data_IF_662167669715
#
_entry.id   IF_662167669715
#
_cell.length_a   1.000
_cell.length_b   1.000
_cell.length_c   1.000
_cell.angle_alpha   90.00
_cell.angle_beta   90.00
_cell.angle_gamma   90.00
#
_symmetry.space_group_name_H-M   'P 1'
#
loop_
_entity.id
_entity.type
_entity.pdbx_description
1 polymer ?
#
# COMPACT_ATOMS: atom_id res chain seq x y z
N UNK A 1 -29.75 -31.13 -76.61
CA UNK A 1 -28.97 -29.88 -75.63
C UNK A 1 -28.34 -30.01 -74.08
N UNK A 2 -26.87 -29.87 -74.42
CA UNK A 2 -26.78 -30.05 -72.40
C UNK A 2 -27.15 -28.98 -71.41
N UNK A 3 -28.13 -29.61 -70.86
CA UNK A 3 -28.35 -28.25 -69.86
C UNK A 3 -27.24 -28.15 -68.68
N UNK A 4 -27.49 -27.02 -68.04
CA UNK A 4 -26.50 -26.69 -67.26
C UNK A 4 -26.22 -26.86 -65.87
N UNK A 5 -25.26 -27.50 -65.18
CA UNK A 5 -25.38 -28.08 -63.79
C UNK A 5 -25.20 -26.84 -62.63
N UNK A 6 -25.88 -26.51 -61.52
CA UNK A 6 -25.79 -25.20 -60.78
C UNK A 6 -24.91 -25.13 -60.22
N UNK A 7 -23.76 -24.15 -60.06
CA UNK A 7 -22.54 -24.22 -59.08
C UNK A 7 -23.16 -23.65 -58.04
N UNK A 8 -23.02 -24.70 -56.78
CA UNK A 8 -23.60 -24.18 -55.64
C UNK A 8 -21.86 -23.79 -54.74
N UNK A 9 -21.93 -22.36 -54.34
CA UNK A 9 -21.48 -21.79 -53.58
C UNK A 9 -21.45 -22.66 -52.16
N UNK A 10 -20.70 -22.46 -51.74
CA UNK A 10 -20.01 -23.01 -50.33
C UNK A 10 -20.27 -22.28 -49.41
N UNK A 11 -21.52 -22.30 -48.55
CA UNK A 11 -21.65 -21.81 -47.10
C UNK A 11 -20.51 -22.07 -46.07
N UNK A 12 -19.90 -21.21 -45.70
CA UNK A 12 -18.59 -21.07 -44.65
C UNK A 12 -19.70 -21.21 -43.59
N UNK A 13 -19.76 -22.08 -42.97
CA UNK A 13 -20.22 -22.00 -41.47
C UNK A 13 -19.24 -21.61 -40.51
N UNK A 14 -19.38 -20.77 -40.23
CA UNK A 14 -18.38 -20.38 -39.13
C UNK A 14 -18.77 -20.59 -37.91
N UNK A 15 -18.13 -21.85 -37.43
CA UNK A 15 -18.59 -22.11 -36.40
C UNK A 15 -18.49 -21.37 -35.02
N UNK A 16 -19.81 -21.36 -34.72
CA UNK A 16 -20.25 -21.14 -33.41
C UNK A 16 -20.06 -22.16 -32.27
N UNK A 17 -18.51 -22.38 -32.05
CA UNK A 17 -18.13 -23.04 -31.04
C UNK A 17 -18.51 -23.14 -29.62
N UNK A 18 -19.66 -23.25 -29.38
CA UNK A 18 -20.60 -23.33 -27.95
C UNK A 18 -19.14 -23.63 -26.68
N UNK A 19 -18.89 -22.91 -25.69
CA UNK A 19 -18.30 -23.29 -24.36
C UNK A 19 -19.28 -24.42 -23.98
N UNK A 20 -18.61 -25.25 -23.31
CA UNK A 20 -19.08 -26.88 -22.76
C UNK A 20 -18.98 -26.00 -21.68
N UNK A 21 -20.16 -26.96 -21.04
CA UNK A 21 -20.28 -26.33 -19.22
C UNK A 21 -19.58 -26.90 -18.54
N UNK A 22 -18.64 -27.75 -18.99
CA UNK A 22 -17.71 -28.53 -18.44
C UNK A 22 -16.14 -27.42 -18.14
N UNK A 23 -16.05 -26.48 -19.10
CA UNK A 23 -14.70 -25.45 -19.38
C UNK A 23 -16.09 -24.84 -18.40
N UNK A 24 -16.74 -24.05 -18.42
CA UNK A 24 -17.08 -22.97 -17.54
C UNK A 24 -16.91 -23.88 -15.39
N UNK A 25 -17.84 -24.95 -15.70
CA UNK A 25 -17.52 -25.45 -14.14
C UNK A 25 -15.93 -25.53 -13.92
N UNK A 26 -15.04 -25.93 -14.46
CA UNK A 26 -13.88 -26.25 -13.78
C UNK A 26 -13.48 -24.95 -13.48
N UNK A 27 -13.36 -24.08 -13.98
CA UNK A 27 -13.05 -22.35 -14.20
C UNK A 27 -13.54 -21.99 -12.50
N UNK A 28 -14.89 -22.07 -12.31
CA UNK A 28 -15.24 -21.72 -11.26
C UNK A 28 -14.95 -22.26 -10.33
N UNK A 29 -14.44 -23.75 -10.23
CA UNK A 29 -13.75 -24.22 -9.14
C UNK A 29 -12.82 -24.08 -9.11
N UNK A 30 -11.77 -23.38 -10.24
CA UNK A 30 -10.54 -22.93 -9.50
C UNK A 30 -10.36 -21.98 -9.24
N UNK A 31 -11.33 -21.04 -9.53
CA UNK A 31 -11.22 -19.68 -8.87
C UNK A 31 -11.81 -19.80 -7.69
N UNK A 32 -12.76 -20.06 -7.11
CA UNK A 32 -12.97 -20.70 -5.60
C UNK A 32 -12.01 -21.06 -4.57
N UNK A 33 -11.14 -21.93 -5.35
CA UNK A 33 -9.97 -22.25 -4.68
C UNK A 33 -8.78 -21.62 -4.78
N UNK A 34 -8.58 -20.91 -5.16
CA UNK A 34 -7.77 -19.61 -5.72
C UNK A 34 -8.69 -18.49 -4.73
N UNK A 35 -9.45 -18.14 -4.66
CA UNK A 35 -9.92 -16.85 -4.00
C UNK A 35 -9.87 -17.22 -2.46
N UNK A 36 -9.60 -18.68 -1.50
CA UNK A 36 -10.17 -18.46 -0.52
C UNK A 36 -7.87 -18.49 -0.42
N UNK A 37 -7.19 -19.18 -0.91
CA UNK A 37 -5.91 -18.67 -0.43
C UNK A 37 -5.59 -17.44 -0.45
N UNK A 38 -5.87 -16.64 -1.68
CA UNK A 38 -5.36 -15.44 -1.81
C UNK A 38 -5.64 -14.44 -0.95
N UNK A 39 -7.20 -14.17 -0.30
CA UNK A 39 -7.20 -13.51 0.63
C UNK A 39 -6.59 -13.43 1.84
N UNK A 40 -5.77 -14.90 2.47
CA UNK A 40 -5.17 -14.94 3.51
C UNK A 40 -4.39 -14.74 3.43
N UNK A 41 -3.29 -14.81 1.93
CA UNK A 41 -1.96 -14.08 1.99
C UNK A 41 -1.81 -12.85 1.04
N UNK A 42 -2.80 -12.31 1.00
CA UNK A 42 -3.11 -10.61 0.52
C UNK A 42 -3.35 -9.87 2.34
N UNK A 43 -4.09 -10.30 3.13
CA UNK A 43 -4.10 -9.55 4.61
C UNK A 43 -2.74 -9.96 5.31
N UNK A 44 -1.91 -10.81 5.35
CA UNK A 44 -0.81 -10.69 5.87
C UNK A 44 0.70 -10.33 5.44
N UNK A 45 0.29 -9.75 4.18
CA UNK A 45 1.30 -8.99 3.22
C UNK A 45 0.99 -7.55 3.56
N UNK A 46 -0.25 -7.31 4.02
CA UNK A 46 -0.73 -5.94 3.78
C UNK A 46 0.00 -5.48 5.54
N UNK A 47 -0.34 -6.20 6.13
CA UNK A 47 0.12 -6.14 7.64
C UNK A 47 1.38 -5.81 8.00
N UNK A 48 2.19 -6.82 6.98
CA UNK A 48 4.14 -6.36 7.03
C UNK A 48 4.18 -5.39 6.48
N UNK A 49 3.50 -5.17 5.45
CA UNK A 49 3.78 -3.59 4.62
C UNK A 49 3.65 -2.47 5.66
N UNK A 50 2.58 -2.64 6.26
CA UNK A 50 2.05 -1.11 7.30
C UNK A 50 3.52 -1.69 8.27
N UNK A 51 3.77 -2.42 8.78
CA UNK A 51 5.00 -2.50 9.98
C UNK A 51 6.02 -2.33 9.52
N UNK A 52 6.60 -2.24 8.15
CA UNK A 52 7.99 -2.07 7.59
C UNK A 52 7.79 -0.34 7.57
N UNK A 53 6.61 0.10 7.08
CA UNK A 53 6.53 1.24 7.17
C UNK A 53 6.43 2.16 8.10
N UNK A 54 5.80 1.82 9.48
CA UNK A 54 6.07 2.16 10.43
C UNK A 54 7.29 2.54 10.77
N UNK A 55 8.34 1.06 10.96
CA UNK A 55 9.63 1.36 11.12
C UNK A 55 10.26 2.25 10.35
N UNK A 56 10.42 2.10 8.75
CA UNK A 56 10.90 3.48 8.42
C UNK A 56 10.60 4.91 8.42
N UNK A 57 9.32 5.26 8.94
CA UNK A 57 8.96 6.22 8.99
C UNK A 57 9.52 6.72 10.51
N UNK A 58 9.48 5.88 11.28
CA UNK A 58 10.04 5.87 12.78
C UNK A 58 11.79 6.50 12.59
N UNK A 59 12.09 5.88 11.66
CA UNK A 59 14.17 5.64 11.98
C UNK A 59 13.96 7.13 11.07
N UNK A 60 13.39 7.87 10.23
CA UNK A 60 13.32 9.13 9.50
C UNK A 60 13.16 9.88 10.68
N UNK A 61 12.03 10.43 11.73
CA UNK A 61 11.71 11.07 12.20
C UNK A 61 12.91 11.09 13.57
N UNK A 62 13.32 10.01 13.96
CA UNK A 62 14.58 9.76 14.83
C UNK A 62 15.67 10.34 14.52
N UNK A 63 16.55 10.41 12.89
CA UNK A 63 17.48 10.68 12.45
C UNK A 63 17.35 12.42 12.40
N UNK A 64 15.77 12.32 12.15
CA UNK A 64 16.10 14.29 11.58
C UNK A 64 15.57 15.02 13.38
N UNK A 65 15.17 14.26 14.19
CA UNK A 65 15.67 14.76 15.62
C UNK A 65 17.29 14.86 16.13
N UNK A 66 17.90 13.70 15.78
CA UNK A 66 19.39 13.14 16.14
C UNK A 66 19.90 14.41 15.55
N UNK A 67 19.54 15.13 13.95
CA UNK A 67 20.16 15.95 13.28
C UNK A 67 19.99 17.13 13.89
N UNK A 68 18.87 17.53 14.22
CA UNK A 68 18.41 18.90 14.84
C UNK A 68 18.89 19.18 15.70
N UNK A 69 18.82 18.05 16.69
CA UNK A 69 19.98 17.91 18.22
C UNK A 69 21.29 18.04 18.41
N UNK A 70 21.92 17.89 17.20
CA UNK A 70 23.36 17.88 17.18
C UNK A 70 23.54 18.99 16.54
N UNK A 71 22.73 19.78 15.80
CA UNK A 71 22.87 21.21 14.47
C UNK A 71 23.15 22.13 15.41
N UNK A 72 22.08 22.02 16.31
CA UNK A 72 22.09 23.61 17.23
C UNK A 72 22.27 23.06 18.51
N UNK A 73 23.13 22.51 18.81
CA UNK A 73 23.45 22.02 20.00
C UNK A 73 22.33 21.97 21.54
N UNK A 74 21.46 21.16 20.80
CA UNK A 74 20.29 21.71 21.84
C UNK A 74 20.33 20.10 22.71
N UNK A 75 19.96 20.14 23.87
CA UNK A 75 19.18 18.81 24.84
C UNK A 75 17.65 18.43 24.33
N UNK A 76 16.90 19.66 23.88
CA UNK A 76 15.55 18.77 23.99
C UNK A 76 14.59 20.17 22.34
N UNK A 77 14.38 19.12 21.67
CA UNK A 77 13.82 19.92 20.09
C UNK A 77 12.19 21.29 21.03
N UNK A 78 12.73 22.42 20.37
CA UNK A 78 11.69 23.46 21.08
C UNK A 78 10.66 23.18 20.09
N UNK A 79 9.31 23.49 21.24
CA UNK A 79 8.06 23.09 20.54
C UNK A 79 7.20 24.07 19.46
N UNK A 80 6.69 24.34 18.91
CA UNK A 80 6.28 25.13 18.09
C UNK A 80 4.73 25.00 17.73
N UNK A 81 3.92 26.15 17.72
CA UNK A 81 2.41 25.85 17.50
C UNK A 81 1.94 26.02 19.39
N UNK A 82 0.77 25.68 19.90
CA UNK A 82 0.19 25.70 20.97
C UNK A 82 0.06 24.33 22.23
N UNK A 83 0.25 24.91 23.21
CA UNK A 83 0.63 23.68 23.74
C UNK A 83 0.08 22.20 24.35
N UNK A 84 -0.83 22.15 23.62
CA UNK A 84 -1.76 21.03 23.57
C UNK A 84 -1.33 20.06 22.22
N UNK A 85 -1.12 20.73 21.37
CA UNK A 85 -1.23 20.11 20.04
C UNK A 85 0.35 18.98 20.27
N UNK A 86 -0.06 17.65 19.88
CA UNK A 86 0.71 16.87 20.41
C UNK A 86 1.96 16.66 19.13
N UNK A 87 1.68 17.40 17.87
CA UNK A 87 2.94 17.75 16.61
C UNK A 87 4.17 18.98 16.95
N UNK A 88 3.37 19.25 18.19
CA UNK A 88 4.06 20.54 17.95
C UNK A 88 5.53 20.32 17.69
N UNK A 89 6.80 19.25 18.06
CA UNK A 89 7.87 19.04 18.25
C UNK A 89 8.62 18.27 16.39
N UNK A 90 7.51 17.87 15.95
CA UNK A 90 7.70 17.12 14.23
C UNK A 90 7.52 18.77 13.34
N UNK A 91 6.44 19.45 13.88
CA UNK A 91 6.06 21.01 13.40
C UNK A 91 7.69 21.80 13.26
N UNK A 92 8.60 21.86 14.46
CA UNK A 92 9.96 22.68 14.27
C UNK A 92 10.58 21.69 13.47
N UNK A 93 10.20 20.27 13.23
CA UNK A 93 11.43 19.87 11.90
C UNK A 93 11.52 20.25 11.18
N UNK A 94 9.96 20.05 10.32
CA UNK A 94 9.56 20.60 9.27
C UNK A 94 9.66 21.90 8.54
N UNK A 95 9.37 23.20 9.80
CA UNK A 95 9.86 24.59 9.89
C UNK A 95 11.30 24.07 9.69
N UNK A 96 11.88 23.21 9.98
CA UNK A 96 13.49 23.56 9.79
C UNK A 96 14.12 22.67 8.66
N UNK A 97 12.91 22.04 7.40
CA UNK A 97 13.54 21.28 6.54
C UNK A 97 14.26 19.53 6.91
N UNK A 98 13.77 19.50 7.72
CA UNK A 98 14.07 17.72 8.24
C UNK A 98 13.58 17.01 7.76
N UNK A 99 11.88 17.26 8.16
CA UNK A 99 10.78 16.53 7.82
C UNK A 99 9.89 17.36 6.77
N UNK A 100 9.26 16.52 5.71
CA UNK A 100 8.57 16.96 4.87
C UNK A 100 7.33 17.29 5.20
N UNK A 101 7.05 16.15 6.16
CA UNK A 101 5.45 16.56 6.76
C UNK A 101 5.15 15.73 8.09
N UNK A 102 4.45 16.09 8.95
CA UNK A 102 4.42 15.63 9.95
C UNK A 102 3.85 13.83 10.07
N UNK A 103 4.76 13.18 11.06
CA UNK A 103 4.47 11.55 10.57
C UNK A 103 2.67 10.95 11.44
N UNK A 104 2.02 10.55 10.36
CA UNK A 104 1.05 10.05 10.64
C UNK A 104 1.06 8.40 11.14
N UNK A 105 2.68 8.03 11.91
CA UNK A 105 2.25 6.97 11.93
C UNK A 105 3.30 7.12 13.67
N UNK A 106 3.71 8.21 13.45
CA UNK A 106 4.90 8.16 15.00
C UNK A 106 4.61 9.50 15.59
N UNK A 107 4.80 9.43 16.87
CA UNK A 107 4.67 11.12 17.65
C UNK A 107 6.30 11.00 18.32
N UNK A 108 7.01 12.59 18.30
CA UNK A 108 8.12 12.52 18.58
C UNK A 108 8.02 13.74 20.18
N UNK A 109 8.56 13.35 20.65
CA UNK A 109 9.04 13.82 21.58
C UNK A 109 9.87 15.16 21.44
N UNK A 110 9.60 15.84 22.98
CA UNK A 110 11.23 17.18 23.57
C UNK A 110 12.38 16.10 23.33
N UNK A 111 12.31 15.55 24.12
CA UNK A 111 14.11 14.82 24.14
C UNK A 111 14.43 13.95 22.61
N UNK A 112 13.98 13.82 22.03
CA UNK A 112 13.57 12.93 20.82
C UNK A 112 13.09 11.34 20.61
N UNK A 113 13.05 11.55 22.08
CA UNK A 113 12.07 9.95 21.90
C UNK A 113 10.64 9.85 20.88
N UNK A 114 10.73 8.83 19.98
CA UNK A 114 9.64 8.54 19.19
C UNK A 114 9.51 7.93 19.57
N UNK A 115 7.43 7.79 19.68
CA UNK A 115 6.05 7.04 20.28
C UNK A 115 5.50 6.39 19.00
N UNK A 116 5.14 5.41 19.09
CA UNK A 116 3.66 4.66 17.82
C UNK A 116 2.78 5.54 18.45
N UNK A 117 1.72 5.84 17.33
CA UNK A 117 0.49 6.71 17.44
C UNK A 117 0.13 5.68 17.06
N UNK A 118 0.14 4.75 15.86
CA UNK A 118 -0.98 3.54 15.26
C UNK A 118 -0.65 2.64 15.87
N UNK A 119 -1.46 1.48 16.40
CA UNK A 119 -1.80 0.65 16.80
C UNK A 119 -1.15 -0.50 15.93
N UNK A 120 -0.80 -0.71 15.12
CA UNK A 120 -0.43 -1.39 13.62
C UNK A 120 0.91 -1.23 13.56
N UNK A 121 1.83 -0.33 14.12
CA UNK A 121 3.33 0.49 14.68
C UNK A 121 3.99 -0.12 15.66
N UNK A 122 2.90 -1.25 17.34
CA UNK A 122 3.39 -1.23 17.87
C UNK A 122 4.30 -2.70 17.60
#
# INVERSE_FOLDING_TARGET
MPQLAPRRTRKTADGARGFTLVEILIVVVIIGVLATVTVVAVRGITDRGEQNGCRADRVTVERAADIYLGQNQLAAIPPTGAPADPDRFEQTLVDAGLLKQISAMNDLAADGTVTPLNANCT
#
